data_IF_484614526563
#
_entry.id   IF_484614526563
#
_cell.length_a   1.000
_cell.length_b   1.000
_cell.length_c   1.000
_cell.angle_alpha   90.00
_cell.angle_beta   90.00
_cell.angle_gamma   90.00
#
_symmetry.space_group_name_H-M   'P 1'
#
loop_
_entity.id
_entity.type
_entity.pdbx_description
1 polymer ?
#
# COMPACT_ATOMS: atom_id res chain seq x y z
N UNK A 1 3.92 -15.46 11.62
CA UNK A 1 5.39 -14.22 11.40
C UNK A 1 5.99 -14.81 12.48
N UNK A 2 7.83 -15.81 12.17
CA UNK A 2 8.49 -16.44 12.62
C UNK A 2 9.68 -15.40 13.29
N UNK A 3 9.22 -14.24 13.36
CA UNK A 3 10.61 -13.19 13.60
C UNK A 3 10.41 -12.64 15.44
N UNK A 4 10.80 -13.47 16.16
CA UNK A 4 10.07 -13.42 17.87
C UNK A 4 12.11 -12.86 18.32
N UNK A 5 12.81 -13.32 17.69
CA UNK A 5 14.24 -13.38 18.39
C UNK A 5 14.75 -12.34 18.99
N UNK A 6 14.66 -11.07 18.20
CA UNK A 6 15.41 -9.28 18.23
C UNK A 6 14.50 -8.77 19.24
N UNK A 7 13.30 -9.35 20.20
CA UNK A 7 12.61 -9.09 21.03
C UNK A 7 12.53 -9.64 22.26
N UNK A 8 13.20 -11.27 22.27
CA UNK A 8 13.82 -11.44 23.20
C UNK A 8 14.89 -11.11 24.56
N UNK A 9 15.13 -11.78 25.21
CA UNK A 9 16.46 -11.53 26.14
C UNK A 9 17.81 -11.93 25.00
N UNK A 10 17.82 -13.05 24.11
CA UNK A 10 18.24 -13.96 23.53
C UNK A 10 18.64 -13.13 22.38
N UNK A 11 18.22 -11.43 21.69
CA UNK A 11 19.01 -10.68 20.90
C UNK A 11 20.13 -10.48 20.38
N UNK A 12 20.76 -10.95 19.32
CA UNK A 12 21.95 -10.58 19.38
C UNK A 12 21.67 -9.24 18.31
N UNK A 13 22.25 -8.39 19.21
CA UNK A 13 22.50 -7.17 18.67
C UNK A 13 24.12 -6.74 18.19
N UNK A 14 24.84 -7.23 18.44
CA UNK A 14 26.53 -7.28 18.83
C UNK A 14 27.09 -6.52 17.63
N UNK A 15 26.80 -6.22 16.50
CA UNK A 15 27.39 -6.01 15.46
C UNK A 15 26.43 -4.18 15.23
N UNK A 16 25.57 -3.77 16.40
CA UNK A 16 25.12 -2.59 16.53
C UNK A 16 25.32 -1.83 17.60
N UNK A 17 25.54 -2.64 18.94
CA UNK A 17 26.19 -1.86 20.03
C UNK A 17 26.18 -3.08 20.42
N UNK A 18 27.64 -2.60 21.77
CA UNK A 18 28.68 -3.54 22.24
C UNK A 18 27.58 -3.78 23.75
N UNK A 19 26.50 -3.50 24.04
CA UNK A 19 25.76 -3.50 25.21
C UNK A 19 24.56 -4.74 24.73
N UNK A 20 23.87 -5.44 25.75
CA UNK A 20 22.91 -5.99 25.65
C UNK A 20 21.97 -5.29 25.41
N UNK A 21 21.72 -5.12 24.44
CA UNK A 21 20.09 -4.49 23.75
C UNK A 21 19.02 -5.76 23.19
N UNK A 22 18.19 -5.19 23.25
CA UNK A 22 16.78 -5.73 22.00
C UNK A 22 15.81 -4.53 21.99
N UNK A 23 15.25 -5.19 20.93
CA UNK A 23 14.02 -3.97 20.42
C UNK A 23 12.63 -4.03 20.93
N UNK A 24 12.05 -3.25 21.83
CA UNK A 24 11.56 -3.40 22.97
C UNK A 24 10.06 -3.07 21.95
N UNK A 25 9.70 -2.63 20.61
CA UNK A 25 8.82 -2.05 20.10
C UNK A 25 8.94 -1.80 18.63
N UNK A 26 8.35 -2.21 17.83
CA UNK A 26 8.32 -1.62 16.32
C UNK A 26 6.98 -1.28 15.99
N UNK A 27 6.92 0.25 15.53
CA UNK A 27 5.26 0.71 15.09
C UNK A 27 5.58 0.69 13.53
N UNK A 28 4.64 0.30 12.74
CA UNK A 28 4.57 1.27 11.17
C UNK A 28 3.24 1.40 11.09
N UNK A 29 2.81 2.63 10.51
CA UNK A 29 1.96 3.84 10.60
C UNK A 29 2.23 3.74 8.83
N UNK A 30 1.10 3.79 8.47
CA UNK A 30 0.40 3.92 6.61
C UNK A 30 -0.63 4.57 6.95
N UNK A 31 -0.72 5.46 5.72
CA UNK A 31 -2.09 6.42 5.30
C UNK A 31 -2.26 6.17 3.76
N UNK A 32 -3.18 5.82 3.29
CA UNK A 32 -3.77 6.31 1.67
C UNK A 32 -4.71 7.53 1.52
N UNK A 33 -4.65 8.10 0.90
CA UNK A 33 -5.72 9.60 0.39
C UNK A 33 -5.88 8.80 -1.28
N UNK A 34 -6.97 9.10 -1.48
CA UNK A 34 -7.46 8.98 -2.38
C UNK A 34 -8.70 9.87 -2.94
N UNK A 35 -8.21 10.84 -4.03
CA UNK A 35 -9.44 11.99 -4.45
C UNK A 35 -9.03 11.70 -5.59
N UNK A 36 -9.92 12.63 -6.68
CA UNK A 36 -9.93 12.46 -8.02
C UNK A 36 -9.01 13.23 -9.12
N UNK A 37 -8.47 14.24 -8.03
CA UNK A 37 -7.38 15.26 -8.46
C UNK A 37 -5.84 14.61 -8.45
N UNK A 38 -6.04 13.29 -8.17
CA UNK A 38 -4.54 12.49 -7.52
C UNK A 38 -3.32 12.63 -8.65
N UNK A 39 -3.73 13.32 -9.46
CA UNK A 39 -2.46 13.75 -10.68
C UNK A 39 -3.14 14.57 -11.72
N UNK A 40 -2.98 16.09 -10.97
CA UNK A 40 -3.71 17.30 -12.05
C UNK A 40 -2.85 17.35 -13.47
N UNK A 41 -3.34 17.04 -14.12
CA UNK A 41 -2.55 17.08 -15.88
C UNK A 41 -2.53 16.17 -16.56
N UNK A 42 -3.35 14.75 -16.88
CA UNK A 42 -2.91 13.52 -18.01
C UNK A 42 -3.72 13.24 -18.49
N UNK A 43 -5.10 14.05 -18.68
CA UNK A 43 -6.25 14.35 -19.60
C UNK A 43 -6.80 15.12 -19.90
N UNK A 44 -6.48 16.10 -21.19
CA UNK A 44 -7.02 17.15 -21.30
C UNK A 44 -6.84 16.96 -22.70
N UNK A 45 -5.86 16.22 -23.72
CA UNK A 45 -6.32 15.84 -25.19
C UNK A 45 -6.06 14.25 -25.47
N UNK A 46 -7.21 13.65 -25.93
CA UNK A 46 -7.00 12.13 -26.36
C UNK A 46 -8.03 11.74 -26.98
N UNK A 47 -7.78 11.72 -28.39
CA UNK A 47 -9.10 11.59 -29.36
C UNK A 47 -9.43 10.02 -29.10
N UNK A 48 -10.89 9.76 -28.58
CA UNK A 48 -11.02 8.62 -28.23
C UNK A 48 -11.98 8.07 -29.48
N UNK A 49 -11.05 7.07 -30.38
CA UNK A 49 -11.92 5.85 -31.38
C UNK A 49 -12.37 4.91 -30.39
N UNK A 50 -13.78 5.46 -30.91
CA UNK A 50 -15.12 5.17 -30.22
C UNK A 50 -15.00 3.93 -31.01
N UNK A 51 -14.92 2.65 -30.16
CA UNK A 51 -15.20 1.76 -30.43
C UNK A 51 -17.14 1.37 -30.31
N UNK A 52 -17.70 1.06 -31.60
CA UNK A 52 -19.13 1.17 -31.71
C UNK A 52 -19.81 0.06 -30.74
N UNK A 53 -19.18 -0.73 -30.25
CA UNK A 53 -19.92 -1.36 -28.65
C UNK A 53 -19.43 -0.24 -27.84
N UNK A 54 -20.43 -0.58 -26.75
CA UNK A 54 -21.06 0.22 -24.91
C UNK A 54 -19.25 -0.35 -24.29
N UNK A 55 -18.27 0.10 -24.19
CA UNK A 55 -17.32 -0.29 -22.79
C UNK A 55 -18.49 -0.72 -21.26
N UNK A 56 -17.86 -1.83 -21.23
CA UNK A 56 -18.39 -2.19 -19.88
C UNK A 56 -17.97 -1.47 -18.46
N UNK A 57 -19.01 -0.70 -17.99
CA UNK A 57 -18.82 0.07 -16.73
C UNK A 57 -18.62 -0.76 -15.76
N UNK A 58 -17.40 -0.72 -14.78
CA UNK A 58 -17.09 -1.39 -13.50
C UNK A 58 -17.34 -0.37 -12.29
N UNK A 59 -18.23 -1.02 -11.22
CA UNK A 59 -18.53 -0.79 -9.89
C UNK A 59 -17.85 -0.93 -8.83
N UNK A 60 -17.09 -0.09 -8.25
CA UNK A 60 -16.19 -0.60 -7.01
C UNK A 60 -16.96 -0.12 -5.96
N UNK A 61 -18.51 -0.84 -5.64
CA UNK A 61 -19.56 -0.19 -5.21
C UNK A 61 -19.35 -1.01 -3.45
N UNK A 62 -18.61 -2.09 -3.58
CA UNK A 62 -18.74 -3.01 -2.29
C UNK A 62 -17.11 -3.93 -1.99
N UNK A 63 -16.64 -4.23 -1.22
CA UNK A 63 -15.58 -4.97 -0.49
C UNK A 63 -14.32 -4.85 -1.38
N UNK A 64 -13.25 -4.21 -1.50
CA UNK A 64 -11.89 -4.46 -2.48
C UNK A 64 -11.17 -4.43 -1.70
N UNK A 65 -10.21 -4.59 -2.55
CA UNK A 65 -8.27 -4.67 -2.62
C UNK A 65 -7.99 -3.65 -3.40
N UNK A 66 -7.29 -3.17 -2.59
CA UNK A 66 -6.04 -1.65 -3.20
C UNK A 66 -4.84 -2.33 -3.46
N UNK A 67 -4.17 -2.26 -4.01
CA UNK A 67 -2.55 -2.09 -3.85
C UNK A 67 -1.99 -0.97 -5.29
N UNK A 68 -1.09 -0.30 -4.36
CA UNK A 68 -0.17 0.34 -5.05
C UNK A 68 1.17 -0.10 -5.71
N UNK A 69 1.48 -0.26 -6.08
CA UNK A 69 2.77 -1.33 -7.08
C UNK A 69 3.65 -0.15 -7.92
N UNK A 70 5.05 -0.62 -7.45
CA UNK A 70 6.03 0.19 -8.36
C UNK A 70 6.24 -0.58 -9.41
N UNK A 71 5.78 0.39 -10.59
CA UNK A 71 6.49 -0.07 -12.45
C UNK A 71 7.33 -0.64 -12.52
N UNK A 72 8.74 0.24 -11.82
CA UNK A 72 9.84 -0.34 -12.50
C UNK A 72 10.20 -1.34 -11.25
N UNK A 73 9.53 -1.72 -10.76
CA UNK A 73 10.22 -3.46 -10.02
C UNK A 73 8.94 -4.40 -9.54
N UNK A 74 8.11 -3.92 -10.12
CA UNK A 74 6.92 -4.85 -9.68
C UNK A 74 6.41 -5.02 -8.41
N UNK A 75 7.08 -4.53 -7.21
CA UNK A 75 7.19 -4.52 -5.72
C UNK A 75 5.97 -3.75 -5.42
N UNK A 76 4.95 -4.33 -4.50
CA UNK A 76 3.79 -3.71 -3.78
C UNK A 76 4.26 -3.07 -2.48
N UNK A 77 3.78 -1.73 -2.47
CA UNK A 77 4.24 -0.23 -1.72
C UNK A 77 2.93 0.15 -0.63
N UNK A 78 1.83 -0.41 -0.98
CA UNK A 78 0.77 -0.61 -0.10
C UNK A 78 -0.17 -1.70 -0.57
N UNK A 79 -0.70 -2.07 0.46
CA UNK A 79 -1.79 -3.07 0.59
C UNK A 79 -3.16 -2.81 1.86
N UNK A 80 -4.23 -2.65 1.05
CA UNK A 80 -5.56 -2.21 1.43
C UNK A 80 -6.60 -2.86 1.17
N UNK A 81 -7.38 -3.26 2.08
CA UNK A 81 -8.65 -4.17 2.14
C UNK A 81 -10.03 -2.68 2.42
N UNK A 82 -10.16 -2.44 1.88
CA UNK A 82 -11.34 -1.47 1.64
C UNK A 82 -12.78 -2.19 1.79
N UNK A 83 -13.29 -2.31 3.28
CA UNK A 83 -14.31 -2.77 3.26
C UNK A 83 -15.65 -1.55 3.32
N UNK A 84 -15.87 -0.91 3.68
CA UNK A 84 -16.65 0.31 3.72
C UNK A 84 -15.58 1.65 3.44
N UNK A 85 -15.60 2.25 2.12
CA UNK A 85 -14.55 3.67 2.22
C UNK A 85 -15.33 5.32 2.85
N UNK A 86 -16.46 4.60 3.87
CA UNK A 86 -16.65 5.63 4.67
C UNK A 86 -16.45 5.92 6.19
N UNK A 87 -15.73 4.65 6.54
CA UNK A 87 -15.50 4.71 7.86
C UNK A 87 -13.68 4.30 8.22
N UNK A 88 -13.36 5.63 7.39
CA UNK A 88 -12.39 6.26 7.54
C UNK A 88 -11.99 7.41 8.27
#
# INVERSE_FOLDING_TARGET
MGISNMFGNGADFSRMSDDNVKISKIIQKAFISVDENGSEAAAATGAQIVTLMMPSTIYVDKPFISVIVSKATGTPLFWARVNDPRSQ
#
